data_IF_610538079752
#
_entry.id   IF_610538079752
#
_cell.length_a   1.000
_cell.length_b   1.000
_cell.length_c   1.000
_cell.angle_alpha   90.00
_cell.angle_beta   90.00
_cell.angle_gamma   90.00
#
_symmetry.space_group_name_H-M   'P 1'
#
loop_
_entity.id
_entity.type
_entity.pdbx_description
1 polymer ?
#
# COMPACT_ATOMS: atom_id res chain seq x y z
N UNK A 1 -80.88 -30.39 -7.17
CA UNK A 1 -80.24 -29.42 -7.97
C UNK A 1 -79.76 -28.12 -7.36
N UNK A 2 -78.52 -28.04 -8.00
CA UNK A 2 -77.94 -27.16 -8.70
C UNK A 2 -76.93 -26.33 -6.76
N UNK A 3 -75.99 -26.28 -6.68
CA UNK A 3 -74.71 -25.46 -6.92
C UNK A 3 -74.08 -25.14 -5.59
N UNK A 4 -72.64 -25.97 -5.83
CA UNK A 4 -71.53 -26.01 -6.51
C UNK A 4 -70.61 -24.72 -6.06
N UNK A 5 -69.58 -24.32 -5.14
CA UNK A 5 -68.24 -24.11 -5.91
C UNK A 5 -68.54 -22.54 -5.12
N UNK A 6 -67.74 -22.20 -4.13
CA UNK A 6 -67.17 -20.33 -4.56
C UNK A 6 -66.17 -20.67 -2.95
N UNK A 7 -64.79 -21.52 -2.94
CA UNK A 7 -63.49 -20.36 -2.47
C UNK A 7 -63.52 -19.07 -1.45
N UNK A 8 -62.61 -20.49 -0.18
CA UNK A 8 -61.79 -20.16 0.77
C UNK A 8 -60.98 -19.11 0.01
N UNK A 9 -60.96 -17.77 0.25
CA UNK A 9 -60.23 -16.62 0.03
C UNK A 9 -58.79 -16.09 1.64
N UNK A 10 -57.83 -17.45 1.69
CA UNK A 10 -57.38 -16.95 3.10
C UNK A 10 -56.00 -15.21 2.72
N UNK A 11 -56.68 -14.25 3.22
CA UNK A 11 -56.05 -13.15 3.43
C UNK A 11 -54.71 -13.74 4.18
N UNK A 12 -53.78 -14.14 3.52
CA UNK A 12 -52.75 -14.31 3.94
C UNK A 12 -51.74 -13.14 3.49
N UNK A 13 -51.65 -11.39 4.57
CA UNK A 13 -50.81 -10.88 4.06
C UNK A 13 -49.34 -11.21 4.56
N UNK A 14 -48.83 -12.06 3.74
CA UNK A 14 -47.47 -12.40 3.71
C UNK A 14 -46.24 -10.92 4.02
N UNK A 15 -46.33 -10.38 5.35
CA UNK A 15 -45.14 -9.45 5.41
C UNK A 15 -43.60 -10.32 4.77
N UNK A 16 -43.65 -9.47 3.53
CA UNK A 16 -42.37 -9.41 2.99
C UNK A 16 -41.66 -8.96 3.88
N UNK A 17 -40.86 -9.55 4.84
CA UNK A 17 -39.61 -8.46 5.26
C UNK A 17 -38.41 -8.12 4.92
N UNK A 18 -38.39 -7.45 3.93
CA UNK A 18 -37.15 -7.19 2.92
C UNK A 18 -35.91 -7.30 4.00
N UNK A 19 -35.32 -8.54 3.64
CA UNK A 19 -33.59 -8.65 4.19
C UNK A 19 -33.33 -7.24 3.54
N UNK A 20 -33.03 -6.16 4.74
CA UNK A 20 -31.86 -5.52 4.44
C UNK A 20 -30.43 -6.03 5.16
N UNK A 21 -29.96 -6.06 3.72
CA UNK A 21 -28.28 -6.51 3.30
C UNK A 21 -28.06 -5.66 4.61
N UNK A 22 -28.03 -5.81 5.50
CA UNK A 22 -26.61 -5.44 6.69
C UNK A 22 -25.72 -5.81 6.19
N UNK A 23 -24.89 -5.63 4.52
CA UNK A 23 -23.56 -5.89 4.13
C UNK A 23 -22.95 -4.81 4.70
N UNK A 24 -22.78 -4.57 6.38
CA UNK A 24 -22.01 -3.47 6.56
C UNK A 24 -20.37 -4.15 6.90
N UNK A 25 -19.85 -4.79 5.79
CA UNK A 25 -18.85 -5.61 5.82
C UNK A 25 -17.70 -4.00 5.34
N UNK A 26 -17.53 -3.53 6.33
CA UNK A 26 -16.58 -2.20 6.50
C UNK A 26 -15.38 -2.23 5.54
N UNK A 27 -15.74 -1.41 3.89
CA UNK A 27 -15.09 -1.25 2.90
C UNK A 27 -14.39 -0.04 2.72
N UNK A 28 -13.74 0.02 3.87
CA UNK A 28 -12.49 0.70 4.28
C UNK A 28 -11.38 0.46 3.37
N UNK A 29 -10.76 1.27 3.07
CA UNK A 29 -9.16 1.27 2.70
C UNK A 29 -8.07 1.31 3.63
N UNK A 30 -7.52 0.21 3.55
CA UNK A 30 -6.00 0.26 4.77
C UNK A 30 -4.60 0.17 4.16
N UNK A 31 -4.01 1.32 4.39
CA UNK A 31 -2.90 2.09 3.66
C UNK A 31 -2.05 0.96 4.73
N UNK A 32 -0.66 -0.09 3.65
CA UNK A 32 0.33 -0.80 3.85
C UNK A 32 1.18 0.10 5.64
N UNK A 33 1.55 -1.06 6.22
CA UNK A 33 2.41 0.08 7.52
C UNK A 33 4.07 -0.61 7.01
N UNK A 34 5.17 -0.29 7.11
CA UNK A 34 6.60 -0.60 6.34
C UNK A 34 7.33 -0.67 7.45
N UNK A 35 7.88 -2.05 7.50
CA UNK A 35 8.94 -1.81 8.67
C UNK A 35 10.38 -1.79 8.26
N UNK A 36 11.16 -1.26 7.00
CA UNK A 36 12.14 -0.91 6.79
C UNK A 36 12.10 -0.89 5.30
N UNK A 37 13.15 -0.25 5.04
CA UNK A 37 14.04 -0.76 3.87
C UNK A 37 15.11 -1.19 3.62
N UNK A 38 14.91 -2.33 3.06
CA UNK A 38 16.38 -3.11 2.35
C UNK A 38 17.08 -3.45 1.54
N UNK A 39 18.73 -3.08 1.67
CA UNK A 39 19.11 -3.31 0.89
C UNK A 39 19.68 -4.51 0.26
N UNK A 40 20.19 -5.17 -1.07
CA UNK A 40 20.21 -6.49 -0.77
C UNK A 40 21.31 -6.41 -2.43
N UNK A 41 22.09 -7.39 -2.65
CA UNK A 41 23.75 -7.68 -3.34
C UNK A 41 23.35 -9.35 -3.26
N UNK A 42 23.18 -9.38 -4.87
CA UNK A 42 23.03 -10.88 -4.83
C UNK A 42 22.50 -12.03 -3.90
N UNK A 43 21.02 -11.46 -3.54
CA UNK A 43 20.36 -12.14 -2.53
C UNK A 43 20.72 -11.92 -1.37
N UNK A 44 21.79 -11.28 -0.60
CA UNK A 44 22.54 -11.37 0.47
C UNK A 44 21.98 -9.73 0.96
N UNK A 45 21.20 -9.36 2.38
CA UNK A 45 21.19 -8.33 2.87
C UNK A 45 22.87 -7.56 3.41
N UNK A 46 22.40 -6.36 2.56
CA UNK A 46 23.44 -5.67 2.83
C UNK A 46 23.43 -4.59 4.10
N UNK A 47 24.57 -4.37 5.43
CA UNK A 47 24.49 -3.83 6.30
C UNK A 47 24.05 -1.75 5.63
N UNK A 48 23.20 -0.99 5.81
CA UNK A 48 22.86 -0.02 5.68
C UNK A 48 24.34 1.13 5.47
N UNK A 49 25.01 0.96 6.44
CA UNK A 49 25.84 1.48 6.70
C UNK A 49 27.30 0.82 5.64
N UNK A 50 27.11 0.04 4.76
CA UNK A 50 28.29 -0.74 4.00
C UNK A 50 27.70 -1.06 2.59
N UNK A 51 27.14 -0.19 1.98
CA UNK A 51 26.62 -0.46 0.54
C UNK A 51 28.30 -0.26 -0.28
N UNK A 52 28.39 -1.26 -1.59
CA UNK A 52 29.76 -1.03 -2.20
C UNK A 52 29.35 -0.32 -2.97
N UNK A 53 30.27 0.82 -3.57
CA UNK A 53 30.15 1.86 -4.23
C UNK A 53 30.25 0.80 -5.80
N UNK A 54 29.57 1.25 -6.95
CA UNK A 54 29.34 1.01 -8.44
C UNK A 54 28.79 -0.44 -8.59
N UNK A 55 28.41 -1.14 -7.43
CA UNK A 55 27.79 -2.44 -6.91
C UNK A 55 25.85 -2.30 -7.77
N UNK A 56 25.57 -3.00 -8.71
CA UNK A 56 23.94 -2.92 -8.92
C UNK A 56 22.98 -3.50 -7.77
N UNK A 57 22.67 -2.78 -6.58
CA UNK A 57 21.60 -3.23 -5.49
C UNK A 57 20.53 -3.37 -5.61
N UNK A 58 19.76 -3.83 -5.31
CA UNK A 58 18.06 -4.14 -5.04
C UNK A 58 18.09 -3.20 -4.38
N UNK A 59 16.93 -2.20 -4.16
CA UNK A 59 16.17 -1.77 -2.65
C UNK A 59 14.64 -2.23 -2.44
N UNK A 60 14.16 -2.90 -1.40
CA UNK A 60 13.04 -2.90 -1.36
C UNK A 60 12.74 -2.67 -0.05
N UNK A 61 11.17 -2.05 -0.19
CA UNK A 61 10.54 -1.36 0.61
C UNK A 61 9.67 -2.63 1.78
N UNK A 62 10.08 -3.19 3.25
CA UNK A 62 9.64 -3.78 3.81
C UNK A 62 8.04 -3.70 3.90
N UNK A 63 7.14 -4.53 3.53
CA UNK A 63 6.06 -4.26 4.40
C UNK A 63 5.76 -4.82 5.79
N UNK A 64 5.73 -4.41 7.04
CA UNK A 64 5.08 -5.28 8.70
C UNK A 64 3.43 -5.55 8.08
N UNK A 65 2.74 -4.97 7.35
CA UNK A 65 1.41 -5.23 7.36
C UNK A 65 0.77 -4.68 6.02
N UNK A 66 0.38 -5.41 4.96
CA UNK A 66 -0.09 -5.24 3.55
C UNK A 66 -1.41 -4.28 3.42
N UNK A 67 -1.85 -3.45 3.11
CA UNK A 67 -2.80 -2.47 2.90
C UNK A 67 -3.86 -3.42 2.12
N UNK A 68 -4.89 -2.66 2.05
CA UNK A 68 -6.46 -3.52 1.61
C UNK A 68 -7.40 -2.83 1.39
N UNK A 69 -8.25 -3.14 0.09
CA UNK A 69 -8.58 -2.39 -0.76
C UNK A 69 -8.17 -1.36 -1.68
N UNK A 70 -7.23 -1.40 -2.10
CA UNK A 70 -6.13 -0.97 -2.47
C UNK A 70 -5.80 -1.33 -4.14
N UNK A 71 -6.29 -0.52 -5.02
CA UNK A 71 -6.42 -1.03 -6.83
C UNK A 71 -5.02 -0.95 -7.01
N UNK A 72 -4.59 -0.37 -7.27
CA UNK A 72 -3.18 0.83 -7.83
C UNK A 72 -2.84 1.30 -6.11
N UNK A 73 -1.07 1.15 -6.54
CA UNK A 73 0.20 1.70 -6.15
C UNK A 73 0.95 2.57 -7.12
N UNK A 74 1.64 3.33 -6.87
CA UNK A 74 2.52 4.21 -7.65
C UNK A 74 3.82 4.20 -6.77
N UNK A 75 4.34 3.82 -7.09
CA UNK A 75 6.39 3.64 -6.73
C UNK A 75 7.26 5.14 -7.22
N UNK A 76 7.88 6.34 -6.17
CA UNK A 76 8.73 6.70 -6.71
C UNK A 76 9.76 6.59 -5.84
N UNK A 77 11.08 6.78 -6.56
CA UNK A 77 11.85 6.20 -5.67
C UNK A 77 13.03 7.64 -6.28
N UNK A 78 13.89 8.58 -5.49
CA UNK A 78 14.75 9.06 -5.54
C UNK A 78 16.09 8.85 -4.22
N UNK A 79 16.95 9.24 -5.02
CA UNK A 79 18.53 9.60 -3.67
C UNK A 79 18.56 10.70 -4.80
N UNK A 80 19.39 11.47 -3.75
CA UNK A 80 20.37 12.95 -4.52
C UNK A 80 21.64 12.13 -4.94
N UNK A 81 22.06 12.46 -6.29
CA UNK A 81 23.20 11.92 -6.52
C UNK A 81 23.23 10.54 -7.38
N UNK A 82 22.07 10.11 -7.07
CA UNK A 82 21.68 8.90 -7.76
C UNK A 82 20.98 9.03 -9.38
N UNK A 83 21.14 9.23 -10.22
CA UNK A 83 19.99 9.37 -11.50
C UNK A 83 19.54 8.20 -12.41
N UNK A 84 20.06 6.93 -11.82
CA UNK A 84 19.72 5.63 -12.54
C UNK A 84 18.50 5.21 -11.84
N UNK A 85 17.81 5.59 -10.77
CA UNK A 85 16.70 5.29 -9.80
C UNK A 85 15.43 5.29 -11.14
N UNK A 86 14.98 3.64 -11.41
CA UNK A 86 14.21 3.53 -12.65
C UNK A 86 12.65 4.82 -12.07
N UNK A 87 12.38 5.03 -13.30
CA UNK A 87 11.21 6.05 -13.17
C UNK A 87 10.07 5.49 -12.47
N UNK A 88 8.85 6.03 -12.04
CA UNK A 88 7.65 5.56 -11.20
C UNK A 88 6.97 4.32 -11.52
N UNK A 89 7.17 3.37 -10.88
CA UNK A 89 6.31 1.88 -11.01
C UNK A 89 4.90 1.53 -10.46
N UNK A 90 4.01 2.05 -11.60
CA UNK A 90 2.38 0.89 -10.92
C UNK A 90 2.55 -0.22 -10.43
N UNK A 91 1.86 -0.52 -8.94
CA UNK A 91 1.45 -1.71 -9.05
C UNK A 91 -0.04 -2.27 -8.92
N UNK A 92 -0.56 -3.36 -9.24
CA UNK A 92 -1.67 -3.96 -8.77
C UNK A 92 -1.55 -5.09 -7.65
N UNK A 93 -0.22 -5.40 -6.98
CA UNK A 93 0.29 -6.39 -6.14
C UNK A 93 0.41 -5.49 -5.06
N UNK A 94 -0.16 -6.69 -3.54
CA UNK A 94 0.61 -5.94 -2.71
C UNK A 94 1.52 -6.63 -1.99
N UNK A 95 2.65 -7.22 -2.81
CA UNK A 95 4.37 -7.55 -2.53
C UNK A 95 4.99 -6.56 -2.73
N UNK A 96 5.82 -6.53 -1.64
CA UNK A 96 6.76 -5.46 -1.25
C UNK A 96 8.04 -5.16 -2.64
N UNK A 97 7.13 -3.83 -2.70
CA UNK A 97 8.22 -3.13 -3.77
C UNK A 97 9.47 -2.70 -3.91
N UNK A 98 10.21 -3.51 -5.18
CA UNK A 98 11.50 -3.10 -5.21
C UNK A 98 12.02 -2.51 -6.62
N UNK A 99 13.19 -1.90 -6.35
CA UNK A 99 13.60 -1.09 -7.05
C UNK A 99 15.01 -1.47 -7.22
N UNK A 100 15.93 -0.87 -8.32
CA UNK A 100 17.47 -1.42 -8.04
C UNK A 100 17.86 -0.23 -8.46
N UNK A 101 19.36 0.19 -8.35
CA UNK A 101 20.22 1.37 -8.81
C UNK A 101 21.57 0.91 -8.56
N UNK A 102 22.59 1.86 -9.31
CA UNK A 102 23.68 1.51 -9.21
C UNK A 102 24.78 2.49 -7.94
N UNK A 103 25.30 1.57 -7.26
CA UNK A 103 25.74 2.91 -5.69
C UNK A 103 26.83 3.69 -6.56
N UNK A 104 26.41 5.30 -5.77
CA UNK A 104 27.07 6.34 -6.53
C UNK A 104 28.71 6.22 -5.90
N UNK A 105 29.77 7.54 -5.62
CA UNK A 105 30.51 7.14 -5.00
C UNK A 105 30.46 6.92 -3.53
N UNK A 106 31.30 6.73 -3.32
CA UNK A 106 31.41 6.86 -1.64
C UNK A 106 31.01 7.88 -0.74
N UNK A 107 30.49 7.23 0.37
CA UNK A 107 29.58 9.25 0.58
C UNK A 107 28.30 8.42 1.42
N UNK A 108 27.29 9.40 2.05
CA UNK A 108 26.03 9.50 2.73
C UNK A 108 24.88 9.66 2.17
N UNK A 109 24.23 9.12 1.89
CA UNK A 109 22.47 9.24 1.19
C UNK A 109 21.61 9.16 1.46
N UNK A 110 20.46 9.63 1.17
CA UNK A 110 19.12 9.71 1.52
C UNK A 110 18.84 9.29 0.69
N UNK A 111 17.54 7.79 1.10
CA UNK A 111 16.99 7.51 -0.67
C UNK A 111 15.19 8.20 -0.14
N UNK A 112 14.61 8.56 -1.09
CA UNK A 112 13.11 9.08 -0.51
C UNK A 112 12.26 7.91 -1.24
N UNK A 113 11.07 7.65 -0.53
CA UNK A 113 9.81 7.03 -1.67
C UNK A 113 8.99 7.43 -1.54
N UNK A 114 8.16 7.92 -2.47
CA UNK A 114 7.03 8.20 -2.76
C UNK A 114 5.86 7.29 -3.00
N UNK A 115 4.92 7.14 -2.44
CA UNK A 115 3.85 5.84 -2.64
C UNK A 115 2.36 6.81 -2.75
N UNK A 116 1.56 6.70 -3.43
CA UNK A 116 0.65 7.07 -3.91
C UNK A 116 -0.46 5.77 -4.15
N UNK A 117 -1.33 5.24 -2.87
CA UNK A 117 -2.29 4.34 -2.67
C UNK A 117 -3.88 4.86 -3.67
N UNK A 118 -4.54 4.24 -4.67
CA UNK A 118 -5.31 4.51 -5.55
C UNK A 118 -6.14 3.28 -4.62
N UNK A 119 -7.38 3.72 -3.84
CA UNK A 119 -8.42 2.55 -3.68
C UNK A 119 -9.32 3.17 -3.55
N UNK A 120 -10.71 2.13 -3.88
CA UNK A 120 -12.07 1.48 -3.76
C UNK A 120 -12.63 1.46 -2.55
N UNK A 121 -12.96 2.22 -2.18
CA UNK A 121 -13.81 2.26 -0.38
C UNK A 121 -15.02 3.67 -0.11
N UNK A 122 -15.81 3.26 0.44
CA UNK A 122 -16.50 3.61 1.39
C UNK A 122 -15.87 5.22 2.47
N UNK A 123 -14.99 5.32 1.91
CA UNK A 123 -14.19 6.55 2.72
C UNK A 123 -12.91 6.50 3.00
N UNK A 124 -12.11 6.95 2.62
CA UNK A 124 -10.66 7.09 2.77
C UNK A 124 -9.92 6.62 4.43
N UNK A 125 -8.77 5.73 4.36
CA UNK A 125 -8.05 5.29 5.19
C UNK A 125 -7.76 6.33 6.50
N UNK A 126 -8.33 5.76 7.70
CA UNK A 126 -7.84 6.08 8.78
C UNK A 126 -5.89 6.44 8.55
N UNK A 127 -5.48 7.76 8.79
CA UNK A 127 -3.89 7.75 8.10
C UNK A 127 -3.48 7.29 9.69
N UNK A 128 -2.44 6.62 9.81
CA UNK A 128 -1.56 6.61 10.95
C UNK A 128 -0.35 7.82 10.93
N UNK A 129 -0.11 8.52 12.22
CA UNK A 129 0.76 9.49 12.16
C UNK A 129 2.04 8.59 11.71
N UNK A 130 3.35 9.62 11.23
CA UNK A 130 4.46 9.19 10.93
C UNK A 130 4.68 8.62 12.28
N UNK A 131 6.01 7.74 11.58
CA UNK A 131 6.79 6.90 12.67
C UNK A 131 8.39 6.99 12.33
N UNK A 132 9.40 6.29 13.28
CA UNK A 132 10.65 6.25 12.65
C UNK A 132 10.53 4.68 12.43
N UNK A 133 11.85 4.52 11.22
CA UNK A 133 12.41 3.08 10.66
C UNK A 133 13.59 3.10 11.28
N UNK A 134 14.46 1.96 10.56
CA UNK A 134 15.75 1.76 11.61
C UNK A 134 16.24 3.00 9.90
N UNK A 135 17.30 3.75 10.93
CA UNK A 135 18.16 4.55 9.64
C UNK A 135 16.82 5.62 8.97
N UNK A 136 15.65 6.07 9.47
CA UNK A 136 15.01 6.26 8.03
C UNK A 136 13.50 6.78 8.92
N UNK A 137 12.39 7.12 8.32
CA UNK A 137 11.30 7.70 8.48
C UNK A 137 10.04 7.12 7.41
N UNK A 138 8.65 7.09 8.04
CA UNK A 138 7.43 6.82 7.08
C UNK A 138 6.24 7.91 7.52
N UNK A 139 5.73 8.73 6.58
CA UNK A 139 5.07 9.52 6.69
C UNK A 139 4.09 9.17 6.13
N UNK A 140 2.62 9.22 6.51
CA UNK A 140 1.18 9.52 6.04
C UNK A 140 0.89 10.49 5.14
N UNK A 141 0.00 10.75 4.38
CA UNK A 141 -0.34 12.26 4.05
C UNK A 141 -1.90 11.82 3.53
N UNK A 142 -2.73 12.81 4.07
CA UNK A 142 -4.37 12.13 3.45
C UNK A 142 -4.22 13.23 2.28
N UNK A 143 -4.39 12.73 0.75
CA UNK A 143 -4.97 13.23 -0.04
C UNK A 143 -6.20 12.80 -0.79
N UNK A 144 -7.44 13.37 -0.34
CA UNK A 144 -8.99 13.00 -1.04
C UNK A 144 -9.50 11.66 -0.15
N UNK A 145 -10.53 11.65 -0.88
CA UNK A 145 -11.64 10.42 -0.38
C UNK A 145 -11.03 8.77 -1.13
N UNK A 146 -9.79 9.38 -2.37
CA UNK A 146 -9.77 8.05 -3.26
C UNK A 146 -8.30 7.66 -3.41
N UNK A 147 -7.34 8.55 -2.68
CA UNK A 147 -6.16 8.28 -2.45
C UNK A 147 -5.27 8.68 -1.45
N UNK A 148 -4.66 7.97 -0.81
CA UNK A 148 -3.69 8.34 0.25
C UNK A 148 -1.78 8.08 -0.63
N UNK A 149 -1.04 9.03 0.81
CA UNK A 149 0.49 9.14 0.14
C UNK A 149 1.47 8.82 1.01
N UNK A 150 2.26 8.12 0.87
CA UNK A 150 3.35 7.85 2.11
C UNK A 150 4.69 8.26 1.64
N UNK A 151 5.37 8.89 2.13
CA UNK A 151 6.91 9.23 2.37
C UNK A 151 7.62 8.83 3.01
N UNK A 152 8.31 7.70 2.70
CA UNK A 152 9.66 6.76 3.34
C UNK A 152 10.91 7.78 3.06
N UNK A 153 11.85 7.87 3.88
CA UNK A 153 13.22 7.96 4.09
C UNK A 153 13.70 6.87 4.39
N UNK A 154 15.31 6.85 4.01
CA UNK A 154 15.92 5.66 4.69
C UNK A 154 17.65 6.53 4.20
N UNK A 155 18.60 6.21 5.30
CA UNK A 155 19.58 6.93 4.99
C UNK A 155 20.80 5.80 4.89
N UNK A 156 21.90 5.49 4.18
CA UNK A 156 22.48 4.63 4.14
C UNK A 156 23.88 5.04 3.68
N UNK A 157 25.14 4.37 3.65
CA UNK A 157 26.59 4.65 3.07
C UNK A 157 26.61 3.62 2.60
N UNK A 158 27.80 4.60 1.50
CA UNK A 158 28.38 4.11 0.33
C UNK A 158 29.95 3.88 0.59
N UNK A 159 30.09 3.08 0.75
CA UNK A 159 31.57 2.74 0.74
C UNK A 159 32.46 1.72 -0.30
#
# INVERSE_FOLDING_TARGET
MKNLFTLLSLLMTGLMITSSCSNDDDYTATLPIYSDVVFTLNGEQLAAGNIPAGSKVNVTLVQDRKGTNIYRYEYSWSCEGVTELSPVKSSNTNADPTNSFVAPTPGQYTLTINVTYNYSGNGGPTLTDGYAISGGSVTYSAAGALYGKATITKNFTVR
#
